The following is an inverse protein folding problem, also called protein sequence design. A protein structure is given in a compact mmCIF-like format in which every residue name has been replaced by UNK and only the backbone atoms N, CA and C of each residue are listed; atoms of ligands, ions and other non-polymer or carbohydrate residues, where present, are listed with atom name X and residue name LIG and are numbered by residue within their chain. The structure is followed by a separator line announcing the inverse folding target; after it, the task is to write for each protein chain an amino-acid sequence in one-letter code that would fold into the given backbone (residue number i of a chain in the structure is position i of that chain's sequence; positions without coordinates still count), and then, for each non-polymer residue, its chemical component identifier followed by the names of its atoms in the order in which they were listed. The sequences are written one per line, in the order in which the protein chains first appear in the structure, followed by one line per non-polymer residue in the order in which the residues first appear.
data_IF_995591674304
#
_entry.id   IF_995591674304
#
_cell.length_a   1.000
_cell.length_b   1.000
_cell.length_c   1.000
_cell.angle_alpha   90.00
_cell.angle_beta   90.00
_cell.angle_gamma   90.00
#
_symmetry.space_group_name_H-M   'P 1'
#
loop_
_entity.id
_entity.type
_entity.pdbx_description
1 polymer ?
#
# COMPACT_ATOMS: atom_id res chain seq x y z
N UNK A 1 -30.82 -5.79 -2.20
CA UNK A 1 -31.09 -6.10 -3.97
C UNK A 1 -29.31 -6.40 -4.03
N UNK A 2 -29.48 -7.22 -5.25
CA UNK A 2 -28.21 -8.09 -5.09
C UNK A 2 -27.62 -7.13 -6.22
N UNK A 3 -26.09 -6.12 -6.11
CA UNK A 3 -25.90 -5.41 -7.53
C UNK A 3 -24.71 -5.95 -8.30
N UNK A 4 -25.04 -5.77 -9.33
CA UNK A 4 -24.48 -5.89 -10.76
C UNK A 4 -23.15 -5.31 -11.46
N UNK A 5 -21.81 -5.75 -11.26
CA UNK A 5 -20.89 -4.93 -12.01
C UNK A 5 -21.32 -4.73 -12.84
N UNK A 6 -22.43 -4.52 -14.36
CA UNK A 6 -23.12 -3.55 -15.07
C UNK A 6 -23.30 -2.86 -14.68
N UNK A 7 -24.59 -2.70 -13.82
CA UNK A 7 -24.82 -1.85 -13.78
C UNK A 7 -24.00 -0.58 -12.62
N UNK A 8 -22.81 -1.31 -11.84
CA UNK A 8 -21.82 -0.27 -11.39
C UNK A 8 -20.83 0.55 -12.58
N UNK A 9 -20.75 -0.33 -14.11
CA UNK A 9 -20.43 0.36 -15.15
C UNK A 9 -21.41 1.25 -15.73
N UNK A 10 -22.51 1.28 -15.39
CA UNK A 10 -23.69 2.34 -15.95
C UNK A 10 -23.72 3.92 -14.91
N UNK A 11 -23.73 3.51 -14.12
CA UNK A 11 -23.63 4.14 -12.64
C UNK A 11 -21.92 5.28 -12.86
N UNK A 12 -21.16 4.85 -13.76
CA UNK A 12 -20.12 5.34 -13.10
C UNK A 12 -20.15 6.15 -14.71
N UNK A 13 -20.89 6.03 -15.63
CA UNK A 13 -20.99 7.04 -16.81
C UNK A 13 -21.36 8.40 -16.97
N UNK A 14 -22.39 8.51 -15.41
CA UNK A 14 -23.23 9.50 -15.50
C UNK A 14 -22.94 10.74 -14.32
N UNK A 15 -21.71 10.70 -13.08
CA UNK A 15 -20.82 11.73 -12.70
C UNK A 15 -20.00 10.89 -12.01
N UNK A 16 -18.69 11.30 -12.32
CA UNK A 16 -17.23 11.07 -12.60
C UNK A 16 -17.37 11.43 -10.52
N UNK A 17 -17.57 12.20 -9.78
CA UNK A 17 -17.19 12.67 -8.53
C UNK A 17 -17.89 12.16 -7.14
N UNK A 18 -19.49 11.54 -7.51
CA UNK A 18 -20.15 10.72 -6.45
C UNK A 18 -19.99 9.45 -7.02
N UNK A 19 -19.73 9.25 -8.09
CA UNK A 19 -19.53 7.80 -8.79
C UNK A 19 -18.55 7.11 -7.82
N UNK A 20 -17.55 7.55 -8.03
CA UNK A 20 -16.03 7.03 -7.60
C UNK A 20 -16.58 6.26 -6.13
N UNK A 21 -16.46 7.38 -4.79
CA UNK A 21 -17.02 7.21 -3.40
C UNK A 21 -17.40 5.37 -3.34
N UNK A 22 -18.92 6.15 -4.36
CA UNK A 22 -20.39 5.30 -4.22
C UNK A 22 -19.52 4.00 -4.97
N UNK A 23 -18.70 3.59 -6.23
CA UNK A 23 -17.84 2.58 -6.66
C UNK A 23 -16.69 2.20 -6.06
N UNK A 24 -16.01 2.06 -5.36
CA UNK A 24 -14.80 1.79 -4.59
C UNK A 24 -15.89 0.80 -3.63
N UNK A 25 -16.85 1.62 -2.58
CA UNK A 25 -17.83 0.98 -1.68
C UNK A 25 -18.47 -0.19 -2.12
N UNK A 26 -18.97 0.05 -3.73
CA UNK A 26 -19.81 -0.76 -4.57
C UNK A 26 -19.00 -2.53 -4.76
N UNK A 27 -17.64 -1.79 -5.31
CA UNK A 27 -16.56 -2.81 -5.14
C UNK A 27 -16.43 -3.97 -4.40
N UNK A 28 -16.43 -2.84 -2.90
CA UNK A 28 -15.81 -3.27 -2.47
C UNK A 28 -17.34 -4.60 -1.51
N UNK A 29 -18.29 -3.88 -1.13
CA UNK A 29 -19.75 -4.63 -1.13
C UNK A 29 -19.84 -5.74 -2.14
N UNK A 30 -19.12 -5.83 -3.49
CA UNK A 30 -19.93 -6.45 -4.70
C UNK A 30 -19.07 -7.85 -3.95
N UNK A 31 -17.34 -7.83 -3.36
CA UNK A 31 -16.25 -8.55 -2.80
C UNK A 31 -16.71 -9.58 -2.40
N UNK A 32 -17.53 -8.58 -0.73
CA UNK A 32 -17.94 -8.81 0.21
C UNK A 32 -19.38 -9.75 0.27
N UNK A 33 -20.16 -9.64 -1.05
CA UNK A 33 -21.56 -10.80 -1.80
C UNK A 33 -20.70 -11.70 -1.99
N UNK A 34 -19.85 -12.08 -2.84
CA UNK A 34 -19.12 -13.29 -3.42
C UNK A 34 -19.24 -14.54 -2.61
N UNK A 35 -19.25 -15.58 -3.16
CA UNK A 35 -19.59 -16.60 -2.21
C UNK A 35 -17.64 -16.86 -2.42
N UNK A 36 -16.83 -16.80 -1.29
CA UNK A 36 -15.23 -17.72 -1.92
C UNK A 36 -15.66 -18.52 -2.03
N UNK A 37 -15.92 -19.77 -1.76
CA UNK A 37 -15.53 -21.17 -2.27
C UNK A 37 -15.72 -21.27 -4.09
N UNK A 38 -16.95 -20.70 -4.31
CA UNK A 38 -17.25 -20.20 -5.64
C UNK A 38 -15.88 -19.47 -6.61
N UNK A 39 -15.60 -18.62 -5.66
CA UNK A 39 -14.35 -17.72 -6.62
C UNK A 39 -13.29 -18.75 -6.45
N UNK A 40 -13.24 -19.48 -5.27
CA UNK A 40 -11.70 -20.28 -4.97
C UNK A 40 -11.89 -21.52 -6.20
N UNK A 41 -13.03 -22.20 -6.73
CA UNK A 41 -13.26 -23.02 -7.82
C UNK A 41 -12.77 -22.54 -9.03
N UNK A 42 -12.79 -21.18 -9.47
CA UNK A 42 -12.00 -21.13 -10.70
C UNK A 42 -10.62 -21.51 -10.76
N UNK A 43 -9.33 -21.42 -9.91
CA UNK A 43 -7.98 -22.11 -10.06
C UNK A 43 -8.11 -23.29 -10.12
N UNK A 44 -9.28 -24.44 -10.05
CA UNK A 44 -9.32 -25.85 -9.74
C UNK A 44 -10.09 -26.14 -11.06
N UNK A 45 -11.06 -25.07 -11.65
CA UNK A 45 -11.81 -25.07 -12.85
C UNK A 45 -10.68 -25.14 -14.31
N UNK A 46 -9.65 -24.13 -14.07
CA UNK A 46 -8.93 -23.70 -15.36
C UNK A 46 -7.61 -25.42 -15.11
N UNK A 47 -7.22 -25.49 -14.09
CA UNK A 47 -6.29 -26.53 -14.13
C UNK A 47 -6.92 -28.23 -14.04
N UNK A 48 -8.12 -28.24 -13.94
CA UNK A 48 -8.62 -29.54 -14.12
C UNK A 48 -9.33 -29.71 -15.84
N UNK A 49 -9.43 -28.73 -16.64
CA UNK A 49 -9.54 -28.24 -17.99
C UNK A 49 -11.58 -29.11 -17.99
N UNK A 50 -12.47 -29.31 -16.57
CA UNK A 50 -13.43 -29.61 -17.14
C UNK A 50 -14.10 -29.57 -15.64
N UNK A 51 -15.90 -29.53 -15.77
CA UNK A 51 -16.21 -29.56 -14.60
C UNK A 51 -16.16 -30.35 -13.67
N UNK A 52 -16.21 -31.79 -14.45
CA UNK A 52 -16.41 -32.81 -13.49
C UNK A 52 -15.38 -32.98 -12.43
N UNK A 53 -14.17 -33.16 -13.43
CA UNK A 53 -13.29 -33.11 -12.55
C UNK A 53 -12.54 -32.44 -11.44
N UNK A 54 -13.27 -31.09 -11.82
CA UNK A 54 -13.10 -30.03 -10.96
C UNK A 54 -14.17 -30.20 -9.28
N UNK A 55 -14.83 -30.51 -9.96
CA UNK A 55 -16.17 -30.77 -8.94
C UNK A 55 -15.72 -31.85 -7.73
N UNK A 56 -15.02 -33.01 -8.19
CA UNK A 56 -14.66 -33.72 -7.22
C UNK A 56 -13.50 -33.41 -6.64
N UNK A 57 -12.50 -32.87 -6.83
CA UNK A 57 -11.40 -32.02 -6.78
C UNK A 57 -11.74 -31.15 -5.14
N UNK A 58 -13.13 -30.24 -5.66
CA UNK A 58 -13.93 -29.56 -4.69
C UNK A 58 -14.86 -30.28 -3.75
N UNK A 59 -14.78 -31.16 -4.09
CA UNK A 59 -15.57 -32.66 -3.12
C UNK A 59 -16.87 -31.65 -3.07
N UNK A 60 -17.80 -31.36 -4.15
CA UNK A 60 -19.21 -30.61 -4.75
C UNK A 60 -19.46 -31.51 -5.75
N UNK A 61 -20.87 -31.47 -6.35
CA UNK A 61 -21.31 -31.95 -7.21
C UNK A 61 -20.80 -31.20 -8.55
N UNK A 62 -21.33 -31.69 -9.54
CA UNK A 62 -20.77 -30.63 -10.77
C UNK A 62 -21.92 -29.87 -11.17
N UNK A 63 -23.30 -30.36 -10.91
CA UNK A 63 -24.27 -29.03 -10.89
C UNK A 63 -24.34 -27.97 -10.03
N UNK A 64 -23.99 -28.31 -9.12
CA UNK A 64 -23.69 -27.10 -8.03
C UNK A 64 -22.47 -26.08 -8.19
N UNK A 65 -21.07 -26.95 -8.86
CA UNK A 65 -20.48 -26.26 -9.07
C UNK A 65 -20.82 -25.42 -10.83
N UNK A 66 -21.51 -25.74 -11.59
CA UNK A 66 -21.51 -25.35 -12.51
C UNK A 66 -23.17 -23.67 -12.35
N UNK A 67 -23.37 -24.20 -11.50
CA UNK A 67 -24.76 -23.16 -10.73
C UNK A 67 -23.71 -22.05 -10.33
N UNK A 68 -22.61 -22.64 -9.27
CA UNK A 68 -21.95 -21.33 -8.87
C UNK A 68 -21.35 -20.76 -9.66
N UNK A 69 -20.54 -21.20 -10.63
CA UNK A 69 -19.96 -20.31 -11.46
C UNK A 69 -21.01 -19.57 -12.22
N UNK A 70 -21.74 -20.23 -12.66
CA UNK A 70 -22.84 -19.19 -13.59
C UNK A 70 -23.18 -17.77 -13.04
N UNK A 71 -23.35 -18.05 -11.61
CA UNK A 71 -23.70 -16.99 -10.66
C UNK A 71 -22.66 -15.61 -10.82
N UNK A 72 -21.56 -16.45 -10.50
CA UNK A 72 -20.73 -15.75 -10.56
C UNK A 72 -20.41 -14.66 -12.19
N UNK A 73 -20.44 -15.57 -13.19
CA UNK A 73 -20.33 -14.71 -14.51
C UNK A 73 -21.20 -13.60 -14.63
N UNK A 74 -22.62 -14.55 -14.16
CA UNK A 74 -23.94 -13.06 -14.00
C UNK A 74 -24.13 -12.25 -12.86
N UNK A 75 -22.82 -12.17 -12.12
CA UNK A 75 -22.77 -11.06 -11.03
C UNK A 75 -22.00 -9.97 -12.04
N UNK A 76 -20.72 -10.94 -12.18
CA UNK A 76 -19.37 -10.37 -13.19
C UNK A 76 -20.20 -9.10 -14.51
N UNK A 77 -20.92 -10.07 -15.28
CA UNK A 77 -21.71 -9.34 -16.49
C UNK A 77 -20.24 -9.96 -17.54
N UNK A 78 -19.72 -11.10 -17.18
CA UNK A 78 -18.61 -11.81 -18.10
C UNK A 78 -18.50 -13.57 -18.36
N UNK A 79 -18.15 -13.89 -18.97
CA UNK A 79 -17.93 -15.02 -19.24
C UNK A 79 -16.19 -15.41 -18.74
N UNK A 80 -16.20 -16.08 -17.79
CA UNK A 80 -14.52 -16.71 -16.99
C UNK A 80 -14.58 -18.25 -17.65
N UNK A 81 -14.92 -18.93 -18.57
CA UNK A 81 -14.12 -19.61 -19.24
C UNK A 81 -15.54 -19.97 -20.52
N UNK A 82 -14.74 -20.49 -21.29
CA UNK A 82 -15.02 -20.82 -22.90
C UNK A 82 -15.38 -22.31 -22.90
N UNK A 83 -16.63 -22.64 -23.30
CA UNK A 83 -16.70 -24.70 -23.61
C UNK A 83 -16.01 -25.14 -25.14
N UNK A 84 -15.48 -25.47 -25.19
CA UNK A 84 -14.65 -26.53 -26.41
C UNK A 84 -15.06 -27.74 -26.64
N UNK A 85 -14.86 -29.04 -27.29
CA UNK A 85 -15.11 -30.14 -27.14
C UNK A 85 -14.20 -30.88 -26.06
N UNK A 86 -12.98 -30.13 -25.87
CA UNK A 86 -11.89 -30.76 -25.00
C UNK A 86 -12.22 -30.06 -23.61
N UNK A 87 -12.87 -29.38 -23.34
CA UNK A 87 -13.18 -29.52 -21.75
C UNK A 87 -13.50 -27.66 -21.76
N UNK A 88 -12.97 -26.86 -20.80
CA UNK A 88 -13.15 -25.48 -20.38
C UNK A 88 -11.60 -24.68 -20.38
N UNK A 89 -12.00 -23.50 -21.09
CA UNK A 89 -10.50 -22.78 -21.34
C UNK A 89 -10.81 -21.63 -20.89
N UNK A 90 -9.97 -21.17 -19.55
CA UNK A 90 -10.05 -20.04 -19.21
C UNK A 90 -10.10 -18.15 -20.43
N UNK A 91 -10.96 -17.49 -19.95
CA UNK A 91 -10.50 -16.61 -20.70
C UNK A 91 -9.72 -15.54 -20.38
N UNK A 92 -9.12 -14.72 -21.39
CA UNK A 92 -8.48 -13.83 -20.73
C UNK A 92 -8.60 -13.05 -19.68
N UNK A 93 -9.87 -12.57 -19.47
CA UNK A 93 -10.79 -12.37 -18.01
C UNK A 93 -10.24 -13.26 -17.40
N UNK A 94 -10.90 -14.93 -17.05
CA UNK A 94 -11.24 -15.79 -16.53
C UNK A 94 -9.62 -16.09 -15.96
N UNK A 95 -8.60 -16.15 -16.81
CA UNK A 95 -7.24 -15.88 -16.38
C UNK A 95 -6.39 -15.04 -15.53
N UNK A 96 -6.67 -13.60 -15.83
CA UNK A 96 -6.29 -12.85 -15.07
C UNK A 96 -6.83 -12.67 -13.51
N UNK A 97 -8.23 -13.15 -13.29
CA UNK A 97 -8.87 -13.41 -12.17
C UNK A 97 -8.23 -14.72 -11.35
N UNK A 98 -8.14 -15.90 -12.14
CA UNK A 98 -7.44 -17.00 -11.51
C UNK A 98 -6.43 -16.54 -11.11
N UNK A 99 -5.02 -16.08 -11.11
CA UNK A 99 -3.68 -15.46 -10.79
C UNK A 99 -3.92 -14.48 -9.82
N UNK A 100 -5.19 -14.28 -9.57
CA UNK A 100 -5.21 -13.13 -8.13
C UNK A 100 -6.15 -13.81 -7.34
N UNK A 101 -7.32 -14.63 -7.75
CA UNK A 101 -7.56 -15.54 -6.55
C UNK A 101 -6.28 -16.78 -6.40
N UNK A 102 -5.37 -17.60 -6.78
CA UNK A 102 -4.23 -18.55 -6.54
C UNK A 102 -3.45 -17.37 -5.60
N UNK A 103 -2.84 -16.11 -5.58
CA UNK A 103 -2.60 -15.11 -4.82
C UNK A 103 -3.38 -14.97 -3.36
N UNK A 104 -4.87 -14.72 -3.71
CA UNK A 104 -5.23 -14.58 -2.32
C UNK A 104 -5.37 -16.12 -1.32
N UNK A 105 -5.68 -16.94 -2.53
CA UNK A 105 -5.45 -18.65 -1.45
C UNK A 105 -4.08 -18.88 -1.10
N UNK A 106 -3.54 -17.79 -0.98
CA UNK A 106 -1.55 -18.43 -0.52
C UNK A 106 -1.68 -17.65 0.39
N UNK A 107 -2.32 -16.32 0.74
CA UNK A 107 -2.18 -15.79 1.84
C UNK A 107 -3.59 -16.26 2.67
N UNK A 108 -4.75 -16.39 2.39
CA UNK A 108 -5.30 -17.80 3.57
C UNK A 108 -4.82 -18.63 4.01
N UNK A 109 -4.01 -19.83 3.23
CA UNK A 109 -3.57 -20.79 3.86
C UNK A 109 -2.60 -20.39 4.70
N UNK A 110 -1.90 -19.37 4.58
CA UNK A 110 -0.66 -18.80 5.56
C UNK A 110 -1.43 -17.98 6.39
N UNK A 111 -2.65 -17.34 7.03
CA UNK A 111 -3.32 -17.35 7.65
C UNK A 111 -3.95 -18.13 8.67
N UNK A 112 -4.29 -19.49 8.08
CA UNK A 112 -4.72 -20.19 8.87
C UNK A 112 -4.00 -21.71 9.03
N UNK A 113 -2.55 -21.38 8.28
CA UNK A 113 -1.91 -22.49 8.41
C UNK A 113 -1.80 -22.69 10.21
N UNK A 114 -1.80 -22.24 11.25
CA UNK A 114 -1.56 -22.64 12.47
C UNK A 114 -2.76 -23.78 12.98
N UNK A 115 -3.96 -23.82 12.31
CA UNK A 115 -5.23 -24.62 12.67
C UNK A 115 -4.87 -25.84 13.42
N UNK A 116 -3.39 -26.62 12.20
CA UNK A 116 -3.00 -28.13 13.18
C UNK A 116 -3.38 -28.88 13.28
N UNK A 117 -5.20 -29.15 12.53
CA UNK A 117 -5.70 -30.40 12.55
C UNK A 117 -4.88 -31.24 10.91
N UNK A 118 -4.60 -32.37 10.90
CA UNK A 118 -4.06 -33.23 9.73
C UNK A 118 -5.54 -33.87 9.03
N UNK A 119 -4.94 -33.10 8.06
CA UNK A 119 -6.65 -33.55 6.37
C UNK A 119 -7.57 -32.11 7.02
N UNK A 120 -7.68 -31.45 7.37
CA UNK A 120 -8.24 -30.38 8.23
C UNK A 120 -8.38 -29.17 6.62
N UNK A 121 -8.36 -28.34 5.87
CA UNK A 121 -8.39 -26.83 4.98
C UNK A 121 -9.02 -26.34 5.76
N UNK A 122 -8.40 -25.02 7.04
CA UNK A 122 -9.34 -24.54 7.41
C UNK A 122 -10.30 -23.49 6.26
N UNK A 123 -9.30 -22.90 5.05
CA UNK A 123 -9.75 -22.09 3.75
C UNK A 123 -11.01 -22.79 3.63
N UNK A 124 -11.07 -24.18 3.13
CA UNK A 124 -12.84 -24.36 2.86
C UNK A 124 -14.07 -24.08 3.95
N UNK A 125 -13.63 -23.45 5.15
CA UNK A 125 -14.95 -23.66 5.87
C UNK A 125 -14.87 -22.19 6.14
N UNK A 126 -13.99 -20.93 5.37
CA UNK A 126 -13.91 -19.69 5.84
C UNK A 126 -14.97 -19.15 4.66
N UNK A 127 -15.56 -17.60 5.19
CA UNK A 127 -16.52 -17.15 4.34
C UNK A 127 -16.20 -15.60 4.37
N UNK A 128 -16.53 -14.70 3.26
CA UNK A 128 -16.30 -13.49 3.24
C UNK A 128 -16.86 -12.63 3.83
N UNK A 129 -18.06 -13.39 5.09
CA UNK A 129 -18.29 -12.23 6.08
C UNK A 129 -17.25 -12.48 7.15
N UNK A 130 -16.69 -13.41 7.77
CA UNK A 130 -15.76 -13.64 8.11
C UNK A 130 -14.80 -12.95 8.72
N UNK A 131 -14.26 -12.89 6.96
CA UNK A 131 -12.95 -12.16 6.65
C UNK A 131 -13.57 -10.56 6.94
N UNK A 132 -14.68 -10.55 6.33
CA UNK A 132 -15.20 -8.62 6.40
C UNK A 132 -15.03 -8.15 8.03
N UNK A 133 -15.58 -9.52 9.00
CA UNK A 133 -15.32 -8.81 10.18
C UNK A 133 -14.37 -8.51 10.79
N UNK A 134 -13.44 -9.92 10.95
CA UNK A 134 -11.97 -9.60 11.39
C UNK A 134 -11.28 -7.56 11.04
N UNK A 135 -11.57 -7.78 9.65
CA UNK A 135 -10.73 -6.79 9.30
C UNK A 135 -11.63 -5.46 9.81
N UNK A 136 -12.65 -5.02 9.74
CA UNK A 136 -13.67 -4.23 10.18
C UNK A 136 -13.57 -3.78 11.93
N UNK A 137 -12.91 -5.48 12.34
CA UNK A 137 -12.88 -4.99 14.32
C UNK A 137 -11.80 -4.74 14.32
N UNK A 138 -10.65 -4.99 13.21
CA UNK A 138 -9.33 -4.17 13.58
C UNK A 138 -9.23 -2.93 13.17
N UNK A 139 -10.34 -2.45 12.03
CA UNK A 139 -9.96 -1.06 12.02
C UNK A 139 -10.64 -0.38 12.97
N UNK A 140 -11.90 -0.99 13.94
CA UNK A 140 -12.48 -0.15 14.34
C UNK A 140 -12.26 -0.43 16.22
N UNK A 141 -11.47 -1.45 16.59
CA UNK A 141 -10.71 -1.46 16.99
C UNK A 141 -11.94 -1.56 18.51
N UNK A 142 -13.42 -2.05 18.50
CA UNK A 142 -14.28 -2.04 19.08
C UNK A 142 -15.42 -3.16 18.58
N UNK A 143 -16.02 -4.16 18.83
CA UNK A 143 -17.31 -4.78 18.80
C UNK A 143 -18.69 -4.09 18.45
N UNK A 144 -18.40 -3.06 19.26
CA UNK A 144 -19.60 -1.85 19.06
C UNK A 144 -19.39 -1.34 17.65
N UNK A 145 -18.27 -0.56 17.61
CA UNK A 145 -18.30 0.15 16.24
C UNK A 145 -18.35 -0.68 14.81
N UNK A 146 -17.33 -1.40 15.34
CA UNK A 146 -17.44 -2.78 14.15
C UNK A 146 -18.90 -3.23 13.56
N UNK A 147 -19.80 -3.67 14.81
CA UNK A 147 -20.98 -4.85 14.67
C UNK A 147 -21.64 -2.97 13.75
N UNK A 148 -21.53 -2.21 13.87
CA UNK A 148 -22.55 -0.58 13.46
C UNK A 148 -22.08 -0.53 12.45
N UNK A 149 -20.48 -0.24 12.00
CA UNK A 149 -20.10 -0.57 10.58
C UNK A 149 -20.26 -1.95 9.52
N UNK A 150 -20.71 -2.79 10.27
CA UNK A 150 -21.19 -3.86 9.68
C UNK A 150 -22.49 -4.48 9.34
N UNK A 151 -23.53 -3.36 9.93
CA UNK A 151 -24.94 -3.62 9.97
C UNK A 151 -25.15 -5.03 10.72
N UNK A 152 -24.69 -5.48 12.08
CA UNK A 152 -24.91 -6.85 12.48
C UNK A 152 -25.23 -6.20 14.29
N UNK A 153 -25.79 -7.61 14.89
CA UNK A 153 -25.87 -7.23 16.18
C UNK A 153 -24.34 -7.42 17.04
N UNK A 154 -24.00 -6.99 17.89
CA UNK A 154 -22.73 -7.67 18.60
C UNK A 154 -22.80 -9.08 18.91
N UNK A 155 -24.11 -9.10 19.46
CA UNK A 155 -23.86 -11.36 19.52
C UNK A 155 -23.00 -12.34 18.04
N UNK A 156 -24.06 -11.36 17.17
CA UNK A 156 -23.42 -11.84 15.53
C UNK A 156 -21.86 -11.87 15.20
N UNK A 157 -21.19 -10.50 15.31
CA UNK A 157 -19.98 -10.71 15.12
C UNK A 157 -19.02 -11.24 15.97
N UNK A 158 -19.57 -11.56 17.49
CA UNK A 158 -19.22 -12.37 18.63
C UNK A 158 -18.81 -13.79 17.98
N UNK A 159 -20.06 -14.07 17.56
CA UNK A 159 -19.80 -15.52 16.65
C UNK A 159 -19.41 -15.68 15.73
N UNK A 160 -18.86 -14.44 14.99
CA UNK A 160 -18.37 -14.65 13.49
C UNK A 160 -16.69 -14.52 14.21
N UNK A 161 -16.53 -14.34 15.02
CA UNK A 161 -15.10 -14.15 15.42
C UNK A 161 -15.03 -15.39 16.41
N UNK A 162 -15.72 -15.96 17.36
CA UNK A 162 -15.44 -17.25 17.97
C UNK A 162 -15.34 -18.26 16.94
N UNK A 163 -16.23 -18.19 15.71
CA UNK A 163 -16.16 -19.06 14.50
C UNK A 163 -14.29 -19.20 14.31
N UNK A 164 -14.06 -18.19 13.58
CA UNK A 164 -12.41 -17.87 13.17
C UNK A 164 -11.34 -17.85 14.23
N UNK A 165 -12.01 -18.30 15.62
CA UNK A 165 -11.37 -18.61 16.25
C UNK A 165 -10.63 -19.96 16.37
N UNK A 166 -12.04 -20.56 16.26
CA UNK A 166 -11.79 -22.38 15.81
C UNK A 166 -11.14 -22.66 14.61
N UNK A 167 -11.39 -22.00 13.91
CA UNK A 167 -10.73 -22.13 12.34
C UNK A 167 -9.36 -22.15 12.47
N UNK A 168 -9.21 -20.81 13.13
CA UNK A 168 -7.23 -20.37 13.31
C UNK A 168 -6.85 -20.75 14.13
N UNK A 169 -7.34 -21.97 15.56
CA UNK A 169 -7.04 -22.88 16.62
C UNK A 169 -6.43 -22.05 17.45
N UNK A 170 -6.66 -20.59 17.52
CA UNK A 170 -6.01 -19.69 18.96
C UNK A 170 -7.09 -18.26 19.11
N UNK A 171 -6.78 -17.71 19.99
CA UNK A 171 -7.44 -16.56 20.40
C UNK A 171 -7.14 -16.21 19.17
N UNK A 172 -7.84 -14.71 19.08
CA UNK A 172 -7.90 -13.36 17.72
C UNK A 172 -8.40 -12.27 18.61
N UNK A 173 -8.93 -12.35 19.44
CA UNK A 173 -9.57 -10.65 20.48
C UNK A 173 -9.14 -11.29 21.97
N UNK A 174 -8.76 -10.23 22.86
CA UNK A 174 -8.18 -10.53 24.00
C UNK A 174 -9.27 -8.86 24.65
N UNK A 175 -9.73 -9.45 25.97
CA UNK A 175 -10.25 -8.25 26.63
C UNK A 175 -9.03 -7.66 27.44
N UNK A 176 -8.84 -6.11 26.73
CA UNK A 176 -8.05 -4.77 27.07
C UNK A 176 -8.74 -3.73 27.72
N UNK A 177 -8.98 -4.05 29.30
CA UNK A 177 -9.65 -3.05 30.08
C UNK A 177 -11.04 -3.15 29.84
N UNK A 178 -11.74 -2.14 29.30
CA UNK A 178 -13.26 -1.52 28.85
C UNK A 178 -13.73 -2.20 27.25
N UNK A 179 -12.72 -2.29 26.66
CA UNK A 179 -12.50 -2.80 25.39
C UNK A 179 -11.97 -3.85 25.05
N UNK A 180 -11.90 -4.62 23.98
CA UNK A 180 -11.02 -5.16 23.29
C UNK A 180 -10.04 -5.32 22.35
N UNK A 181 -8.97 -5.79 22.39
CA UNK A 181 -7.93 -5.72 21.24
C UNK A 181 -7.48 -7.02 20.99
N UNK A 182 -7.35 -6.73 19.51
CA UNK A 182 -6.93 -7.84 18.54
C UNK A 182 -5.29 -8.42 19.47
N UNK A 183 -5.52 -9.91 19.76
CA UNK A 183 -4.24 -10.52 20.07
C UNK A 183 -3.10 -10.34 19.11
N UNK A 184 -1.91 -10.59 18.94
CA UNK A 184 -0.93 -10.39 17.72
C UNK A 184 -1.03 -11.74 16.27
N UNK A 185 -1.81 -12.77 16.91
CA UNK A 185 -2.27 -13.90 15.95
C UNK A 185 -3.69 -13.02 15.56
N UNK A 186 -4.53 -12.36 16.26
CA UNK A 186 -5.34 -11.68 15.11
C UNK A 186 -5.38 -10.39 14.45
N UNK A 187 -4.19 -9.87 14.88
CA UNK A 187 -3.63 -8.70 14.16
C UNK A 187 -3.05 -9.16 12.69
N UNK A 188 -2.08 -10.36 12.71
CA UNK A 188 -1.81 -11.18 11.82
C UNK A 188 -2.78 -11.73 10.67
N UNK A 189 -3.75 -12.39 11.56
CA UNK A 189 -4.84 -12.81 10.47
C UNK A 189 -5.11 -11.42 9.71
N UNK A 190 -6.21 -10.46 10.65
CA UNK A 190 -6.62 -9.40 9.69
C UNK A 190 -5.62 -9.10 8.32
N UNK A 191 -4.49 -8.59 8.83
CA UNK A 191 -3.67 -8.03 7.41
C UNK A 191 -2.92 -9.17 6.38
N UNK A 192 -2.89 -10.38 6.69
CA UNK A 192 -3.31 -11.96 5.36
C UNK A 192 -4.79 -11.20 4.79
N UNK A 193 -5.89 -11.28 5.39
CA UNK A 193 -7.23 -10.93 4.92
C UNK A 193 -7.72 -10.04 4.32
N UNK A 194 -7.07 -8.74 4.93
CA UNK A 194 -6.89 -7.65 3.97
C UNK A 194 -5.80 -7.74 3.17
N UNK A 195 -5.24 -8.25 2.68
CA UNK A 195 -4.55 -8.56 1.45
C UNK A 195 -4.68 -9.64 0.81
N UNK A 196 -5.60 -10.66 0.89
CA UNK A 196 -6.04 -11.77 0.28
C UNK A 196 -7.58 -11.00 -0.56
N UNK A 197 -8.42 -10.14 0.40
CA UNK A 197 -9.48 -9.27 -0.16
C UNK A 197 -8.60 -8.34 -1.23
N UNK A 198 -7.67 -7.59 -1.28
CA UNK A 198 -7.44 -6.63 -1.87
C UNK A 198 -6.62 -7.21 -3.13
N UNK A 199 -5.82 -8.46 -3.22
CA UNK A 199 -5.77 -9.81 -4.56
C UNK A 199 -7.14 -9.85 -5.54
N UNK A 200 -8.25 -10.05 -4.39
CA UNK A 200 -9.53 -10.44 -4.77
C UNK A 200 -10.29 -9.05 -6.03
N UNK A 201 -10.33 -8.21 -5.14
CA UNK A 201 -10.81 -6.34 -5.41
C UNK A 201 -9.46 -6.19 -6.92
N UNK A 202 -8.35 -6.43 -6.91
CA UNK A 202 -7.68 -6.06 -8.13
C UNK A 202 -7.67 -7.19 -9.06
N UNK A 203 -8.22 -8.26 -9.06
CA UNK A 203 -8.67 -9.51 -9.89
C UNK A 203 -9.69 -8.34 -10.26
N UNK A 204 -11.03 -8.03 -9.62
CA UNK A 204 -12.29 -7.58 -10.07
C UNK A 204 -12.17 -6.86 -10.97
N UNK A 205 -10.78 -5.08 -10.80
CA UNK A 205 -10.44 -4.47 -11.58
C UNK A 205 -10.06 -5.09 -12.52
N UNK A 206 -9.35 -6.05 -12.68
CA UNK A 206 -8.98 -6.08 -14.14
C UNK A 206 -9.53 -6.41 -15.44
N UNK A 207 -10.96 -6.85 -14.97
CA UNK A 207 -12.42 -6.88 -15.85
C UNK A 207 -12.73 -5.83 -16.34
N UNK A 208 -12.07 -4.54 -15.11
CA UNK A 208 -13.14 -3.77 -15.65
C UNK A 208 -12.31 -2.67 -17.36
N UNK A 209 -13.11 -2.02 -17.65
CA UNK A 209 -12.60 -1.27 -18.97
C UNK A 209 -11.25 -0.06 -18.77
N UNK A 210 -10.61 -0.20 -19.11
CA UNK A 210 -8.89 0.87 -19.26
C UNK A 210 -9.44 1.96 -18.83
N UNK A 211 -10.68 2.72 -19.32
CA UNK A 211 -11.08 3.90 -18.78
C UNK A 211 -11.79 4.03 -17.32
N UNK A 212 -11.63 3.00 -16.52
CA UNK A 212 -12.29 2.99 -15.03
C UNK A 212 -11.71 3.10 -14.49
N UNK A 213 -12.32 3.89 -13.41
CA UNK A 213 -11.22 4.44 -12.18
C UNK A 213 -10.63 3.47 -11.13
N UNK A 214 -9.55 3.81 -11.62
CA UNK A 214 -8.40 2.72 -10.90
C UNK A 214 -7.45 3.84 -9.67
N UNK A 215 -7.36 3.28 -8.54
CA UNK A 215 -6.38 3.39 -7.39
C UNK A 215 -5.50 3.46 -7.16
N UNK A 216 -4.46 4.36 -7.01
CA UNK A 216 -3.35 4.47 -6.33
C UNK A 216 -3.13 5.02 -5.31
N UNK A 217 -2.25 4.41 -4.45
CA UNK A 217 -2.29 4.94 -2.89
C UNK A 217 -0.50 5.25 -2.83
N UNK A 218 -0.19 5.68 -2.38
CA UNK A 218 1.63 6.11 -2.40
C UNK A 218 1.75 6.78 -1.13
N UNK A 219 2.54 6.01 0.16
CA UNK A 219 2.65 6.38 1.14
C UNK A 219 4.12 7.46 0.36
N UNK A 220 4.42 8.61 0.72
CA UNK A 220 5.47 9.56 0.45
C UNK A 220 5.85 10.35 1.97
N UNK A 221 7.37 9.89 2.33
CA UNK A 221 8.49 10.50 3.09
C UNK A 221 8.64 11.97 2.80
N UNK A 222 9.30 12.55 3.39
CA UNK A 222 9.44 14.30 3.18
C UNK A 222 10.29 14.19 1.77
N UNK A 223 11.13 13.86 1.73
CA UNK A 223 11.72 13.77 -0.02
C UNK A 223 11.11 13.49 -0.98
N UNK A 224 10.70 12.24 -0.74
CA UNK A 224 9.82 12.14 -2.15
C UNK A 224 8.99 13.01 -2.69
N UNK A 225 8.74 13.70 -2.20
CA UNK A 225 7.53 14.79 -2.43
C UNK A 225 7.92 15.81 -2.95
N UNK A 226 9.31 15.81 -2.95
CA UNK A 226 10.24 17.08 -3.11
C UNK A 226 10.32 17.31 -5.02
N UNK A 227 10.43 15.88 -5.38
CA UNK A 227 10.76 15.83 -6.70
C UNK A 227 10.25 14.90 -7.26
N UNK A 228 10.32 13.33 -6.86
CA UNK A 228 10.20 11.73 -7.57
C UNK A 228 8.91 11.77 -7.85
N UNK A 229 8.06 12.01 -6.69
CA UNK A 229 6.72 11.69 -7.03
C UNK A 229 6.14 12.45 -7.81
N UNK A 230 6.56 13.80 -7.88
CA UNK A 230 5.38 14.58 -8.35
C UNK A 230 5.91 14.67 -9.78
N UNK A 231 7.19 14.48 -10.18
CA UNK A 231 7.42 14.33 -11.54
C UNK A 231 7.06 12.61 -12.23
N UNK A 232 6.78 11.88 -11.25
CA UNK A 232 6.76 10.53 -11.95
C UNK A 232 4.80 10.71 -11.96
N UNK A 233 3.90 11.54 -11.28
CA UNK A 233 2.65 11.67 -11.38
C UNK A 233 2.33 12.46 -12.66
N UNK A 234 3.12 13.72 -12.76
CA UNK A 234 2.57 14.27 -14.21
C UNK A 234 3.20 13.15 -15.79
N UNK A 235 3.69 12.32 -15.28
CA UNK A 235 3.47 11.46 -16.63
C UNK A 235 2.23 10.25 -16.63
N UNK A 236 2.29 10.21 -15.23
CA UNK A 236 1.60 9.09 -15.02
C UNK A 236 -0.51 9.42 -15.65
N UNK A 237 -0.35 10.59 -15.11
CA UNK A 237 -1.85 11.34 -15.17
C UNK A 237 -2.27 11.35 -16.11
N UNK A 238 -1.94 12.07 -17.23
CA UNK A 238 -2.52 11.79 -18.99
C UNK A 238 -2.37 10.58 -19.39
N UNK A 239 -1.53 9.64 -19.27
CA UNK A 239 -2.38 7.77 -19.00
C UNK A 239 -3.07 7.25 -18.96
N UNK A 240 -3.82 7.99 -17.51
CA UNK A 240 -4.73 7.17 -16.80
C UNK A 240 -5.53 8.55 -17.02
N UNK A 241 -6.90 8.57 -16.99
CA UNK A 241 -8.01 10.25 -17.19
C UNK A 241 -8.77 9.80 -15.68
N UNK A 242 -8.65 8.16 -15.58
CA UNK A 242 -9.69 8.42 -14.64
C UNK A 242 -9.18 7.92 -13.10
N UNK A 243 -7.59 8.48 -12.71
CA UNK A 243 -7.10 7.51 -11.86
C UNK A 243 -7.32 8.55 -11.12
N UNK A 244 -7.37 7.57 -9.51
CA UNK A 244 -7.18 8.74 -8.30
C UNK A 244 -6.16 8.13 -7.73
N UNK A 245 -5.34 9.50 -7.01
CA UNK A 245 -4.42 8.97 -6.71
C UNK A 245 -4.39 9.61 -5.17
N UNK A 246 -3.72 8.80 -4.00
CA UNK A 246 -3.83 9.45 -2.26
C UNK A 246 -2.35 9.45 -2.40
N UNK A 247 -1.84 10.22 -1.72
CA UNK A 247 -0.74 10.69 -1.65
C UNK A 247 -0.95 10.67 0.06
N UNK A 248 -0.48 9.20 1.07
CA UNK A 248 -0.57 9.64 2.80
C UNK A 248 0.99 10.22 2.84
N UNK A 249 0.98 10.97 3.54
CA UNK A 249 2.36 11.36 4.13
C UNK A 249 2.60 11.02 5.68
N UNK A 250 3.87 10.71 6.17
CA UNK A 250 4.16 10.70 7.17
C UNK A 250 5.98 10.04 7.07
N UNK A 251 5.96 9.92 8.48
CA UNK A 251 7.46 9.49 8.33
C UNK A 251 7.66 8.11 8.14
N UNK A 252 8.89 7.21 8.36
CA UNK A 252 8.80 5.68 8.29
C UNK A 252 7.68 4.93 9.34
N UNK A 253 7.63 5.23 10.13
CA UNK A 253 6.89 4.70 11.26
C UNK A 253 5.52 4.91 11.01
N UNK A 254 5.12 5.87 10.59
CA UNK A 254 3.68 6.33 10.16
C UNK A 254 3.20 5.44 9.02
N UNK A 255 3.94 5.30 7.64
CA UNK A 255 3.12 4.48 6.72
C UNK A 255 4.25 2.74 6.83
N UNK A 256 4.72 2.37 7.48
CA UNK A 256 5.20 1.32 7.40
C UNK A 256 4.34 -0.03 7.89
N UNK A 257 3.35 -0.11 8.67
CA UNK A 257 2.44 -0.37 8.90
C UNK A 257 1.09 -0.58 8.05
N UNK A 258 0.54 0.68 7.49
CA UNK A 258 -0.07 0.89 6.67
C UNK A 258 0.24 0.67 5.06
N UNK A 259 1.51 0.09 4.71
CA UNK A 259 2.07 -0.45 3.44
C UNK A 259 1.88 -1.79 3.65
N UNK A 260 2.66 -2.34 4.82
CA UNK A 260 2.44 -4.05 5.26
C UNK A 260 0.81 -4.21 5.07
N UNK A 261 -0.19 -3.27 5.97
CA UNK A 261 -1.61 -4.10 6.04
C UNK A 261 -2.21 -3.33 4.18
N UNK A 262 -1.53 -2.95 3.46
CA UNK A 262 -2.02 -2.96 2.04
C UNK A 262 -2.91 -1.59 2.40
N UNK A 263 -2.90 -1.20 2.84
CA UNK A 263 -3.77 0.38 2.95
C UNK A 263 -2.94 1.31 2.17
N UNK A 264 -1.71 1.24 2.14
CA UNK A 264 -0.82 2.16 1.23
C UNK A 264 -0.30 0.90 -0.06
N UNK A 265 0.11 1.31 -1.23
CA UNK A 265 0.12 0.29 -2.30
C UNK A 265 1.66 -0.06 -2.32
N UNK A 266 2.52 1.08 -2.32
CA UNK A 266 3.93 1.23 -2.43
C UNK A 266 4.53 2.80 -1.68
N UNK A 267 5.64 2.53 -0.67
CA UNK A 267 5.94 4.16 0.03
C UNK A 267 7.66 4.09 -0.94
N UNK A 268 7.68 5.57 -1.17
CA UNK A 268 8.64 6.19 -1.31
C UNK A 268 9.44 7.59 -0.21
N UNK A 269 10.40 7.23 -0.03
CA UNK A 269 11.40 7.81 1.05
C UNK A 269 13.33 6.74 0.94
N UNK A 270 13.45 7.38 2.24
CA UNK A 270 14.87 6.65 2.73
C UNK A 270 14.63 5.46 3.40
N UNK A 271 15.16 4.01 2.53
CA UNK A 271 15.43 3.14 2.83
C UNK A 271 16.22 2.88 4.06
N UNK A 272 16.02 1.60 4.41
CA UNK A 272 16.07 1.49 6.22
C UNK A 272 17.34 -0.05 6.04
N UNK A 273 18.21 -0.49 6.58
CA UNK A 273 18.56 -1.45 7.02
C UNK A 273 18.85 -1.82 8.32
N UNK A 274 19.13 -2.94 8.54
CA UNK A 274 18.29 -4.15 7.75
C UNK A 274 16.75 -3.39 7.61
N UNK A 275 16.09 -4.38 5.99
CA UNK A 275 15.02 -4.37 6.00
C UNK A 275 14.56 -5.74 6.67
N UNK A 276 13.07 -4.75 6.38
CA UNK A 276 12.00 -6.00 7.41
C UNK A 276 11.71 -6.75 6.24
N UNK A 277 11.36 -8.36 6.83
CA UNK A 277 11.57 -9.72 6.13
C UNK A 277 10.26 -9.69 5.33
N UNK A 278 9.33 -9.15 5.47
CA UNK A 278 7.96 -8.93 4.47
C UNK A 278 7.58 -8.14 3.75
N UNK A 279 9.22 -6.86 3.25
CA UNK A 279 9.15 -5.97 2.47
C UNK A 279 10.36 -5.99 1.62
N UNK A 280 10.00 -5.70 0.31
CA UNK A 280 11.47 -5.43 -0.69
C UNK A 280 12.13 -3.78 -0.57
N UNK A 281 12.70 -3.60 -0.95
CA UNK A 281 13.50 -2.34 -1.04
C UNK A 281 13.77 -1.80 -2.01
N UNK A 282 13.64 -0.99 -2.72
CA UNK A 282 14.40 -0.53 -4.51
C UNK A 282 15.15 0.57 -4.17
N UNK A 283 16.11 0.83 -4.09
CA UNK A 283 17.11 1.81 -4.13
C UNK A 283 16.56 3.26 -5.91
N UNK A 284 16.45 3.78 -5.93
CA UNK A 284 16.27 4.72 -7.09
C UNK A 284 17.27 6.05 -7.47
N UNK A 285 18.04 6.29 -6.12
CA UNK A 285 18.50 7.53 -6.36
C UNK A 285 19.45 7.29 -4.70
N UNK A 286 21.31 8.13 -5.05
CA UNK A 286 21.96 8.59 -3.80
C UNK A 286 21.40 9.98 -3.42
N UNK A 287 21.11 10.14 -2.14
CA UNK A 287 20.92 11.41 -1.71
C UNK A 287 22.21 11.61 -0.81
N UNK A 288 22.45 13.00 -1.27
CA UNK A 288 23.27 13.54 -0.30
C UNK A 288 23.07 14.62 0.52
N UNK A 289 22.83 15.05 1.77
CA UNK A 289 22.45 16.33 2.63
C UNK A 289 23.87 17.18 2.51
N UNK A 290 22.95 18.23 2.40
CA UNK A 290 23.93 19.55 2.35
C UNK A 290 23.71 20.40 3.80
N UNK A 291 24.13 21.57 4.02
CA UNK A 291 24.37 22.49 4.89
C UNK A 291 23.42 23.42 4.19
N UNK A 292 22.32 23.73 4.40
CA UNK A 292 21.30 24.60 3.25
C UNK A 292 21.28 25.84 4.21
N UNK A 293 21.22 27.60 3.00
CA UNK A 293 20.94 28.67 3.64
C UNK A 293 20.72 29.82 3.19
N UNK A 294 20.09 30.87 3.51
CA UNK A 294 19.92 32.08 2.52
C UNK A 294 21.31 32.40 1.54
N UNK A 295 20.97 32.96 0.35
CA UNK A 295 21.69 33.05 -1.06
C UNK A 295 22.63 33.95 -0.40
N UNK A 296 22.26 35.25 0.46
CA UNK A 296 23.47 36.12 0.72
C UNK A 296 23.46 36.15 2.52
N UNK A 297 23.92 34.55 3.16
CA UNK A 297 23.82 34.53 3.93
C UNK A 297 25.67 34.65 4.29
N UNK A 298 26.36 34.95 5.97
CA UNK A 298 27.30 35.42 5.80
C UNK A 298 28.56 34.42 5.38
N UNK A 299 28.46 33.26 5.45
CA UNK A 299 29.16 31.96 4.75
C UNK A 299 28.94 31.51 3.54
N UNK A 300 28.07 32.25 2.92
CA UNK A 300 27.91 31.64 1.49
C UNK A 300 29.38 32.26 0.54
N UNK A 301 29.62 31.76 -0.67
CA UNK A 301 30.59 31.62 -1.47
C UNK A 301 32.13 31.27 -0.73
N UNK A 302 32.37 30.82 0.39
CA UNK A 302 33.19 30.24 1.12
C UNK A 302 33.26 28.57 1.57
N UNK A 303 34.47 28.52 1.81
CA UNK A 303 34.47 26.77 2.72
C UNK A 303 34.27 27.27 4.21
N UNK A 304 33.33 26.30 4.71
CA UNK A 304 33.30 26.94 6.35
C UNK A 304 33.35 25.19 6.67
N UNK A 305 33.62 25.77 7.85
CA UNK A 305 34.04 24.74 9.21
C UNK A 305 32.92 24.34 10.42
N UNK A 306 32.83 23.15 11.22
CA UNK A 306 32.17 22.99 12.15
C UNK A 306 32.12 24.19 12.87
N UNK A 307 33.15 24.76 13.73
CA UNK A 307 33.55 25.84 14.31
C UNK A 307 32.99 27.35 13.47
N UNK A 308 33.01 27.75 12.65
CA UNK A 308 32.14 28.37 11.80
C UNK A 308 30.65 28.35 11.79
N UNK A 309 29.98 27.48 11.19
CA UNK A 309 28.60 26.69 11.57
C UNK A 309 27.89 26.65 12.90
N UNK A 310 28.57 26.58 13.93
CA UNK A 310 28.39 26.72 14.82
C UNK A 310 28.20 28.02 15.70
N UNK A 311 28.63 28.90 14.81
CA UNK A 311 28.23 30.54 15.23
C UNK A 311 26.77 30.91 15.32
N UNK A 312 26.12 29.87 13.91
CA UNK A 312 24.47 30.46 13.86
C UNK A 312 23.73 29.54 14.37
N UNK A 313 22.09 30.08 14.25
CA UNK A 313 20.93 29.37 14.47
C UNK A 313 20.99 28.22 13.99
N UNK A 314 20.44 26.75 14.33
CA UNK A 314 20.07 25.62 13.39
C UNK A 314 18.66 25.83 13.64
N UNK A 315 17.57 25.29 12.08
CA UNK A 315 16.76 24.99 12.45
C UNK A 315 17.13 22.98 12.04
N UNK A 316 17.22 22.07 13.49
CA UNK A 316 16.52 21.01 13.17
C UNK A 316 15.07 20.19 12.63
N UNK A 317 15.88 18.63 12.45
CA UNK A 317 14.71 17.88 12.37
C UNK A 317 14.30 17.72 13.84
N UNK A 318 13.06 17.14 14.04
CA UNK A 318 11.69 16.90 14.90
C UNK A 318 12.75 15.43 16.37
N UNK A 319 12.62 15.64 16.87
CA UNK A 319 13.50 14.55 17.66
C UNK A 319 12.73 13.17 17.23
N UNK A 320 14.00 12.30 17.20
CA UNK A 320 13.99 10.89 16.71
C UNK A 320 14.12 10.48 14.99
N UNK A 321 13.94 11.93 14.53
CA UNK A 321 14.33 11.98 13.26
C UNK A 321 15.20 11.68 12.41
N UNK A 322 15.97 11.00 11.41
CA UNK A 322 17.40 10.75 11.01
C UNK A 322 18.19 12.44 10.66
N UNK A 323 17.47 13.23 10.75
CA UNK A 323 18.21 14.76 10.53
C UNK A 323 18.47 15.17 11.82
N UNK A 324 17.68 14.75 12.60
CA UNK A 324 18.27 15.36 14.17
C UNK A 324 19.39 14.50 14.78
N UNK A 325 19.30 13.23 14.55
CA UNK A 325 20.46 12.17 14.94
C UNK A 325 21.21 12.58 14.72
N UNK A 326 21.48 12.60 13.07
CA UNK A 326 22.79 13.40 12.28
C UNK A 326 23.35 15.02 12.66
N UNK A 327 22.54 15.94 12.59
CA UNK A 327 22.89 16.81 13.50
C UNK A 327 23.07 17.23 15.03
N UNK A 328 22.58 15.81 15.39
CA UNK A 328 23.65 15.76 17.00
C UNK A 328 24.67 15.09 16.96
N UNK A 329 25.08 14.38 16.16
CA UNK A 329 26.39 13.26 15.82
C UNK A 329 27.49 14.24 15.63
N UNK A 330 27.31 15.50 14.36
CA UNK A 330 27.80 16.57 13.84
C UNK A 330 28.53 17.44 15.49
N UNK A 331 27.18 17.75 16.02
CA UNK A 331 27.94 18.84 16.84
C UNK A 331 27.80 18.00 18.32
N UNK A 332 28.48 16.67 18.95
CA UNK A 332 28.15 16.00 19.66
C UNK A 332 28.94 16.91 20.92
N UNK A 333 30.05 17.45 20.88
CA UNK A 333 30.69 17.99 22.05
C UNK A 333 30.42 19.42 22.46
N UNK A 334 29.59 20.41 20.89
CA UNK A 334 29.72 21.80 21.23
C UNK A 334 28.42 21.84 19.95
N UNK A 335 27.15 21.86 20.41
CA UNK A 335 25.92 21.97 19.75
C UNK A 335 25.44 23.21 20.01
N UNK A 336 25.53 24.20 18.90
CA UNK A 336 25.01 24.70 18.22
C UNK A 336 23.74 25.59 18.90
N UNK A 337 23.12 26.57 18.85
CA UNK A 337 21.68 27.41 19.06
C UNK A 337 20.69 26.53 18.07
N UNK A 338 19.98 25.42 18.45
CA UNK A 338 18.86 25.22 17.81
C UNK A 338 17.45 25.68 18.08
N UNK A 339 16.70 27.09 17.77
CA UNK A 339 15.75 27.10 18.46
C UNK A 339 14.41 26.92 18.11
N UNK A 340 14.44 26.12 16.27
CA UNK A 340 13.67 25.92 15.72
C UNK A 340 14.07 24.06 15.81
N UNK A 341 12.98 23.47 15.75
CA UNK A 341 12.78 21.90 15.25
C UNK A 341 11.24 21.43 14.69
N UNK A 342 11.77 21.38 13.68
CA UNK A 342 10.70 21.69 11.98
C UNK A 342 10.68 20.36 11.32
N UNK A 343 9.69 19.38 10.60
CA UNK A 343 9.93 18.91 9.93
C UNK A 343 9.09 19.53 8.34
N UNK A 344 8.40 20.50 8.25
CA UNK A 344 7.97 21.22 7.55
C UNK A 344 8.73 21.64 6.78
N UNK A 345 9.33 21.21 5.52
CA UNK A 345 10.28 21.57 4.32
C UNK A 345 9.89 23.11 3.73
N UNK A 346 8.46 23.45 3.78
CA UNK A 346 7.90 24.38 3.49
C UNK A 346 8.31 25.80 4.52
N UNK A 347 8.32 25.75 5.82
CA UNK A 347 8.44 26.11 7.16
C UNK A 347 9.83 26.16 7.27
N UNK A 348 10.47 25.37 7.16
CA UNK A 348 11.79 25.74 6.89
C UNK A 348 12.61 26.49 6.01
N UNK A 349 12.16 26.76 4.80
CA UNK A 349 12.49 27.34 3.12
C UNK A 349 11.94 28.64 3.64
N UNK A 350 10.80 29.23 4.30
CA UNK A 350 10.64 30.69 4.81
C UNK A 350 11.51 30.88 6.09
N UNK A 351 11.83 30.15 7.11
CA UNK A 351 12.69 30.67 8.13
C UNK A 351 14.16 31.08 7.50
N UNK A 352 14.50 30.18 6.56
CA UNK A 352 15.76 30.73 5.89
C UNK A 352 16.35 31.51 5.51
N UNK A 353 15.01 32.11 4.58
CA UNK A 353 14.76 33.14 3.79
C UNK A 353 15.05 34.51 4.36
N UNK A 354 14.43 34.07 5.62
CA UNK A 354 14.18 35.92 6.32
C UNK A 354 15.22 35.18 7.56
N UNK A 355 16.22 34.72 7.97
CA UNK A 355 17.21 34.58 8.81
C UNK A 355 18.54 33.84 8.67
N UNK A 356 19.22 34.11 9.12
CA UNK A 356 20.62 33.49 9.51
C UNK A 356 20.65 31.95 9.63
N UNK A 357 19.37 31.31 10.07
CA UNK A 357 19.69 30.06 10.36
C UNK A 357 20.15 29.10 9.14
N UNK A 358 20.95 27.85 9.45
CA UNK A 358 21.33 27.02 9.33
C UNK A 358 20.44 25.85 9.14
N UNK A 359 20.26 24.99 7.89
CA UNK A 359 19.51 23.65 8.41
C UNK A 359 20.42 22.57 7.57
N UNK A 360 20.26 20.85 7.25
CA UNK A 360 20.48 19.95 6.82
C UNK A 360 19.07 19.62 6.00
N UNK A 361 19.38 19.93 5.35
CA UNK A 361 18.51 19.37 3.94
C UNK A 361 18.79 18.64 2.93
N UNK A 362 18.18 17.77 1.65
CA UNK A 362 18.61 17.54 0.76
C UNK A 362 18.35 18.41 -0.02
N UNK A 363 19.30 18.91 -1.30
CA UNK A 363 19.23 19.84 -2.16
C UNK A 363 18.02 19.83 -3.23
N UNK A 364 17.98 18.56 -3.30
CA UNK A 364 16.28 18.21 -4.33
C UNK A 364 15.10 18.68 -3.20
N UNK A 365 15.36 19.51 -2.26
CA UNK A 365 13.91 19.33 -0.99
C UNK A 365 13.92 20.86 -1.43
N UNK A 366 14.80 21.72 -1.38
CA UNK A 366 14.95 23.05 -1.80
C UNK A 366 15.55 23.83 -3.08
N UNK A 367 15.59 22.55 -4.46
CA UNK A 367 16.00 23.02 -5.50
C UNK A 367 15.24 23.70 -6.44
N UNK A 368 14.44 24.23 -6.30
CA UNK A 368 13.78 25.48 -6.73
C UNK A 368 14.39 26.61 -6.48
N UNK A 369 14.19 26.65 -4.98
CA UNK A 369 15.22 27.72 -4.16
C UNK A 369 16.33 28.07 -4.88
N UNK A 370 17.08 27.27 -4.86
CA UNK A 370 18.67 26.96 -5.19
C UNK A 370 18.73 27.31 -6.64
N UNK A 371 18.08 27.33 -7.58
CA UNK A 371 17.81 26.88 -9.11
C UNK A 371 17.85 28.77 -8.89
N UNK A 372 16.64 29.29 -8.06
CA UNK A 372 16.08 30.29 -8.45
C UNK A 372 17.43 31.64 -7.65
N UNK A 373 18.61 31.27 -7.17
CA UNK A 373 19.47 31.77 -6.17
C UNK A 373 19.08 32.28 -4.62
N UNK A 374 17.58 31.47 -4.29
CA UNK A 374 17.06 32.40 -3.15
C UNK A 374 17.53 31.67 -1.74
N UNK A 375 18.21 30.36 -2.07
CA UNK A 375 19.08 29.91 -0.93
C UNK A 375 20.21 29.34 -1.51
N UNK A 376 21.40 28.67 -0.66
CA UNK A 376 22.70 28.25 -1.05
C UNK A 376 22.70 27.14 -0.66
N UNK A 377 23.41 26.18 -0.78
CA UNK A 377 24.04 24.74 -0.04
C UNK A 377 25.40 25.61 0.24
N UNK A 378 25.52 25.60 1.23
CA UNK A 378 26.81 25.76 1.92
C UNK A 378 28.09 24.79 1.51
N UNK A 379 29.32 25.20 1.09
CA UNK A 379 31.12 24.29 1.05
C UNK A 379 31.14 23.93 2.63
N UNK A 380 31.08 23.14 2.83
CA UNK A 380 31.65 22.57 4.29
C UNK A 380 32.38 21.39 4.45
N UNK A 381 33.47 20.90 5.15
CA UNK A 381 34.05 19.89 5.39
C UNK A 381 33.46 18.83 6.57
N UNK A 382 32.03 18.87 6.77
CA UNK A 382 31.44 17.85 7.68
C UNK A 382 31.26 16.80 6.81
N UNK A 383 31.28 15.78 7.54
CA UNK A 383 31.02 14.31 7.22
C UNK A 383 29.68 14.06 7.09
N UNK A 384 28.92 14.48 5.88
CA UNK A 384 27.29 14.88 5.63
C UNK A 384 27.24 13.45 4.96
N UNK A 385 26.12 12.51 5.63
CA UNK A 385 26.06 11.59 5.38
C UNK A 385 25.15 11.45 3.73
N UNK A 386 25.27 10.90 3.13
CA UNK A 386 24.70 10.29 2.17
C UNK A 386 23.55 9.58 2.12
N UNK A 387 22.32 9.17 1.75
CA UNK A 387 21.44 7.80 2.19
C UNK A 387 20.50 7.59 0.76
N UNK A 388 20.17 6.22 1.09
CA UNK A 388 19.46 5.46 -0.51
C UNK A 388 18.42 5.80 -0.47
N UNK A 389 17.60 6.70 -1.68
CA UNK A 389 16.02 7.00 -1.59
C UNK A 389 15.46 5.77 -2.61
N UNK A 390 14.30 5.32 -2.25
CA UNK A 390 13.63 4.49 -3.36
C UNK A 390 12.25 4.10 -2.94
N UNK A 391 12.25 2.94 -3.18
CA UNK A 391 10.74 2.39 -3.49
C UNK A 391 10.77 1.06 -2.11
N UNK A 392 9.83 1.28 -1.22
CA UNK A 392 9.43 0.00 -0.68
C UNK A 392 8.33 -0.39 -1.24
N UNK A 393 8.21 -1.93 -1.19
CA UNK A 393 7.07 -3.06 -1.48
C UNK A 393 6.68 -3.68 -0.43
N UNK A 394 5.56 -4.68 -1.11
CA UNK A 394 5.47 -5.72 0.15
C UNK A 394 6.00 -7.05 -0.36
N UNK A 395 6.70 -8.07 0.03
CA UNK A 395 7.25 -9.16 -0.65
C UNK A 395 6.33 -9.60 -1.41
N UNK A 396 5.90 -10.29 -2.86
CA UNK A 396 5.49 -10.94 -3.28
C UNK A 396 4.38 -10.03 -3.94
N UNK A 397 4.54 -8.54 -3.37
CA UNK A 397 3.24 -7.76 -4.42
C UNK A 397 2.75 -7.50 -5.95
N UNK A 398 1.54 -7.49 -6.19
CA UNK A 398 1.66 -7.86 -7.66
C UNK A 398 1.05 -7.00 -8.31
N UNK A 399 1.99 -5.79 -8.94
CA UNK A 399 1.08 -4.30 -9.24
C UNK A 399 0.47 -4.44 -10.47
N UNK A 400 -0.69 -3.55 -9.84
CA UNK A 400 -1.92 -3.64 -11.54
C UNK A 400 -1.28 -2.79 -12.57
N UNK A 401 -1.55 -2.49 -13.82
CA UNK A 401 -1.00 -1.86 -14.90
C UNK A 401 -0.72 -0.32 -14.77
N UNK A 402 -1.83 0.55 -13.89
CA UNK A 402 -1.26 1.62 -13.37
C UNK A 402 -0.15 2.12 -12.44
N UNK A 403 -0.11 0.86 -11.46
CA UNK A 403 1.06 0.64 -10.81
C UNK A 403 2.50 0.44 -11.10
N UNK A 404 2.61 -0.41 -12.00
CA UNK A 404 3.37 -0.91 -12.92
C UNK A 404 4.14 0.20 -13.49
N UNK A 405 2.98 1.27 -14.56
CA UNK A 405 3.51 2.64 -15.10
C UNK A 405 4.14 3.56 -14.07
N UNK A 406 3.37 3.50 -12.79
CA UNK A 406 4.06 4.45 -12.10
C UNK A 406 5.00 4.23 -11.39
N UNK A 407 6.15 2.94 -11.46
CA UNK A 407 7.20 2.74 -10.98
C UNK A 407 7.80 2.67 -11.98
N UNK A 408 7.44 2.66 -13.15
CA UNK A 408 8.33 2.81 -14.07
C UNK A 408 8.65 4.13 -14.51
N UNK A 409 7.88 5.33 -14.16
CA UNK A 409 7.61 6.44 -14.42
C UNK A 409 9.22 7.11 -13.12
N UNK A 410 8.88 6.32 -11.69
CA UNK A 410 9.90 6.87 -10.64
C UNK A 410 11.12 6.67 -11.05
N UNK A 411 11.44 5.05 -11.91
CA UNK A 411 12.65 4.73 -12.28
C UNK A 411 13.13 5.40 -13.64
N UNK A 412 12.15 6.04 -13.81
CA UNK A 412 12.38 6.79 -15.43
C UNK A 412 13.13 8.04 -14.72
N UNK A 413 12.55 8.92 -13.41
CA UNK A 413 12.41 10.28 -13.29
C UNK A 413 13.65 10.17 -12.45
N UNK A 414 14.17 9.26 -11.72
CA UNK A 414 15.66 9.08 -10.77
C UNK A 414 16.81 8.60 -11.68
N UNK A 415 16.08 8.39 -13.23
CA UNK A 415 17.93 8.13 -13.62
C UNK A 415 18.20 7.03 -14.35
N UNK A 416 18.83 6.67 -15.35
CA UNK A 416 19.04 5.18 -15.90
C UNK A 416 19.52 3.97 -15.52
N UNK A 417 20.10 4.36 -14.54
CA UNK A 417 20.80 2.97 -13.43
C UNK A 417 19.77 2.44 -12.05
N UNK A 418 18.50 3.62 -12.14
CA UNK A 418 17.28 2.85 -11.66
C UNK A 418 16.25 2.12 -12.75
N UNK A 419 16.47 2.15 -13.84
CA UNK A 419 15.57 1.65 -14.92
C UNK A 419 15.97 0.40 -15.02
N UNK A 420 17.37 -0.15 -15.22
CA UNK A 420 17.72 -1.85 -14.94
C UNK A 420 17.29 -2.51 -13.79
N UNK A 421 16.80 -2.08 -12.51
CA UNK A 421 16.97 -2.78 -11.42
C UNK A 421 15.65 -2.67 -10.83
N UNK A 422 14.53 -2.50 -11.65
CA UNK A 422 13.08 -2.76 -11.30
C UNK A 422 12.75 -4.21 -11.66
N UNK A 423 12.01 -5.09 -10.91
CA UNK A 423 11.75 -6.25 -10.80
C UNK A 423 10.70 -6.79 -12.07
N UNK A 424 10.05 -5.77 -12.67
CA UNK A 424 8.77 -5.69 -13.30
C UNK A 424 8.85 -4.50 -14.57
N UNK A 425 9.94 -4.93 -15.39
CA UNK A 425 10.32 -4.75 -16.57
C UNK A 425 10.20 -5.52 -17.46
N UNK A 426 9.02 -6.46 -17.34
CA UNK A 426 8.62 -7.17 -19.09
C UNK A 426 7.59 -6.96 -19.28
#
# INVERSE_FOLDING_TARGET
MAIRLPQLLAAAKTDLHIAHKAWLSLMVELLYQLNLRHVRALPIVAAAGGMSAAATRIGISQPALAQGLAQLERRLGLRLFDRHPGGMVPTPAGSALVQRIMAAEQRLATALARSGRRGFNPVNHLSMAQMRAIITLADAGSYVAAAAILGLSQPALHRAVGELERLAGGAIAERRGRGVALTAAGRALARQFRLAAAELAAGLETLLPADASVRLVVGAMPLSRARLLPAALAHVLPAFPGIKVDVVEGAWTDLVEPLRDGAIDLMIGALREPSLPDLVQWPLIEDRLAVIARADHPLAGRASTAPDLAQYPWIIGRDGSPLAAQWHALFATAPPPAPVACGSVMTIRELLSASDCLTLLSPDQVRVELDAGLLVALETDLPLISRRIGVVLREGWRPSPVQRRFLAELARVAGPASVASLPFSE
#
